data_IF_777516096812
#
_entry.id   IF_777516096812
#
_cell.length_a   1.000
_cell.length_b   1.000
_cell.length_c   1.000
_cell.angle_alpha   90.00
_cell.angle_beta   90.00
_cell.angle_gamma   90.00
#
_symmetry.space_group_name_H-M   'P 1'
#
loop_
_entity.id
_entity.type
_entity.pdbx_description
1 polymer ?
#
# COMPACT_ATOMS: atom_id res chain seq x y z
N UNK A 1 -48.53 13.91 -0.79
CA UNK A 1 -47.76 13.68 0.43
C UNK A 1 -46.90 12.94 0.53
N UNK A 2 -45.57 13.37 0.48
CA UNK A 2 -44.36 12.27 0.85
C UNK A 2 -44.48 11.24 1.39
N UNK A 3 -44.13 10.47 0.72
CA UNK A 3 -43.62 8.79 1.57
C UNK A 3 -42.20 9.28 1.93
N UNK A 4 -42.03 9.35 3.17
CA UNK A 4 -40.65 9.69 4.27
C UNK A 4 -40.07 7.78 3.91
N UNK A 5 -39.36 7.45 2.87
CA UNK A 5 -38.88 5.75 3.14
C UNK A 5 -37.43 6.57 4.16
N UNK A 6 -37.69 6.19 5.55
CA UNK A 6 -36.22 6.51 6.65
C UNK A 6 -35.49 5.89 6.21
N UNK A 7 -34.70 5.27 5.61
CA UNK A 7 -33.16 4.55 5.68
C UNK A 7 -32.64 4.27 6.55
N UNK A 8 -33.13 3.63 7.84
CA UNK A 8 -32.58 3.51 9.10
C UNK A 8 -30.75 2.96 8.30
N UNK A 9 -30.20 3.55 8.15
CA UNK A 9 -28.44 3.61 8.35
C UNK A 9 -28.34 2.63 9.59
N UNK A 10 -28.36 1.70 9.92
CA UNK A 10 -27.42 0.64 10.92
C UNK A 10 -25.98 1.08 10.57
N UNK A 11 -25.56 1.50 11.97
CA UNK A 11 -23.96 1.25 11.53
C UNK A 11 -23.26 -0.17 11.74
N UNK A 12 -22.64 -0.55 10.93
CA UNK A 12 -22.46 -1.55 10.31
C UNK A 12 -21.44 -2.13 12.13
N UNK A 13 -21.14 -3.06 12.70
CA UNK A 13 -20.69 -3.51 14.21
C UNK A 13 -19.33 -3.30 13.82
N UNK A 14 -18.30 -3.07 14.93
CA UNK A 14 -17.27 -2.85 14.77
C UNK A 14 -16.39 -4.42 14.44
N UNK A 15 -15.82 -4.43 13.36
CA UNK A 15 -15.35 -5.75 13.18
C UNK A 15 -13.75 -5.71 14.66
N UNK A 16 -13.77 -7.19 15.07
CA UNK A 16 -13.28 -7.76 15.85
C UNK A 16 -12.33 -8.56 15.48
N UNK A 17 -10.78 -8.80 14.97
CA UNK A 17 -10.58 -9.40 14.99
C UNK A 17 -10.35 -11.16 16.05
N UNK A 18 -10.73 -12.53 15.43
CA UNK A 18 -10.65 -13.54 16.10
C UNK A 18 -8.96 -13.71 17.02
N UNK A 19 -9.04 -14.51 18.31
CA UNK A 19 -8.35 -14.36 18.76
C UNK A 19 -6.93 -14.99 18.21
N UNK A 20 -7.51 -16.38 18.03
CA UNK A 20 -7.01 -17.74 16.94
C UNK A 20 -6.53 -17.21 15.47
N UNK A 21 -7.24 -15.69 15.07
CA UNK A 21 -7.13 -16.04 13.74
C UNK A 21 -5.47 -15.21 13.29
N UNK A 22 -4.78 -15.72 12.27
CA UNK A 22 -3.77 -14.79 11.55
C UNK A 22 -3.78 -13.25 11.98
N UNK A 23 -2.51 -12.62 12.42
CA UNK A 23 -2.78 -11.14 12.75
C UNK A 23 -2.65 -10.50 11.65
N UNK A 24 -3.16 -9.32 11.08
CA UNK A 24 -3.66 -8.39 10.43
C UNK A 24 -2.33 -7.65 10.21
N UNK A 25 -1.13 -7.44 10.60
CA UNK A 25 0.27 -7.54 10.21
C UNK A 25 1.08 -7.92 9.39
N UNK A 26 0.15 -9.21 8.87
CA UNK A 26 1.11 -10.01 7.88
C UNK A 26 2.15 -10.58 8.42
N UNK A 27 2.75 -10.86 9.89
CA UNK A 27 3.20 -11.35 10.56
C UNK A 27 3.36 -12.58 10.59
N UNK A 28 1.73 -13.38 10.01
CA UNK A 28 1.96 -14.88 9.81
C UNK A 28 1.31 -15.44 11.28
N UNK A 29 2.02 -14.83 12.49
CA UNK A 29 1.02 -15.17 13.81
C UNK A 29 -0.26 -14.94 13.83
N UNK A 30 -0.35 -15.44 15.27
CA UNK A 30 -1.97 -15.55 16.23
C UNK A 30 -2.05 -14.20 16.18
N UNK A 31 -3.20 -13.44 16.13
CA UNK A 31 -3.80 -11.99 16.60
C UNK A 31 -2.85 -11.42 17.99
N UNK A 32 -3.96 -12.55 19.19
CA UNK A 32 -3.69 -13.02 20.30
C UNK A 32 -1.90 -13.01 20.80
N UNK A 33 -1.26 -13.32 20.40
CA UNK A 33 0.15 -13.56 20.73
C UNK A 33 1.08 -12.47 19.21
N UNK A 34 0.62 -11.58 18.63
CA UNK A 34 0.98 -10.61 18.09
C UNK A 34 0.45 -9.21 18.78
N UNK A 35 -0.20 -8.49 17.57
CA UNK A 35 -0.30 -7.17 18.25
C UNK A 35 -1.55 -7.37 19.28
N UNK A 36 -2.10 -8.15 19.51
CA UNK A 36 -3.48 -7.50 20.54
C UNK A 36 -3.03 -7.19 21.28
N UNK A 37 -1.81 -6.78 22.43
CA UNK A 37 -0.95 -6.58 23.32
C UNK A 37 -0.83 -4.78 22.90
N UNK A 38 -0.65 -4.90 22.03
CA UNK A 38 -0.26 -3.58 21.50
C UNK A 38 -1.15 -2.59 20.61
N UNK A 39 -2.47 -2.99 21.13
CA UNK A 39 -3.45 -2.36 20.45
C UNK A 39 -4.94 -1.93 21.75
N UNK A 40 -5.58 -0.70 21.57
CA UNK A 40 -5.83 0.07 20.81
C UNK A 40 -4.54 1.37 20.56
N UNK A 41 -3.83 1.77 20.20
CA UNK A 41 -3.25 3.33 19.69
C UNK A 41 -3.58 4.24 19.33
N UNK A 42 -3.59 5.70 20.35
CA UNK A 42 -4.22 6.40 19.34
C UNK A 42 -3.21 7.51 18.29
N UNK A 43 -2.40 7.05 18.65
CA UNK A 43 -0.62 7.59 18.19
C UNK A 43 -0.35 6.95 17.27
N UNK A 44 -1.10 6.47 15.66
CA UNK A 44 -0.72 5.78 14.61
C UNK A 44 0.36 6.52 14.03
N UNK A 45 1.65 5.32 13.52
CA UNK A 45 2.82 5.99 12.89
C UNK A 45 3.77 6.86 13.74
N UNK A 46 3.59 7.37 15.32
CA UNK A 46 4.05 8.23 16.24
C UNK A 46 5.62 7.27 16.69
N UNK A 47 4.81 5.80 17.32
CA UNK A 47 6.01 5.61 18.13
C UNK A 47 6.66 4.45 16.88
N UNK A 48 6.09 4.64 16.03
CA UNK A 48 6.72 3.64 14.71
C UNK A 48 7.93 4.72 14.42
N UNK A 49 7.80 5.60 14.05
CA UNK A 49 8.68 6.64 13.60
C UNK A 49 9.42 7.23 14.83
N UNK A 50 8.98 7.09 16.08
CA UNK A 50 10.10 7.64 16.61
C UNK A 50 11.04 6.62 17.13
N UNK A 51 10.60 4.96 17.10
CA UNK A 51 11.61 4.25 17.11
C UNK A 51 12.44 3.66 15.88
N UNK A 52 11.99 4.18 14.60
CA UNK A 52 12.66 4.45 13.52
C UNK A 52 14.36 5.33 13.81
N UNK A 53 13.78 6.90 14.15
CA UNK A 53 14.65 7.68 14.32
C UNK A 53 15.74 7.24 15.41
N UNK A 54 15.13 6.63 16.74
CA UNK A 54 16.33 5.78 17.26
C UNK A 54 17.03 4.68 17.01
N UNK A 55 17.03 3.81 16.11
CA UNK A 55 17.67 3.16 15.18
C UNK A 55 17.02 1.84 16.27
N UNK A 56 16.16 1.64 16.86
CA UNK A 56 15.44 0.67 17.57
C UNK A 56 14.64 -0.05 16.64
N UNK A 57 15.17 -0.87 15.41
CA UNK A 57 14.35 -1.06 14.55
C UNK A 57 13.66 -2.58 14.36
N UNK A 58 13.83 -2.92 15.72
CA UNK A 58 13.24 -4.83 16.09
C UNK A 58 11.62 -3.61 17.16
N UNK A 59 11.91 -2.61 17.61
CA UNK A 59 10.80 -1.70 18.31
C UNK A 59 9.56 -1.34 16.87
N UNK A 60 10.40 -0.41 16.02
CA UNK A 60 9.62 0.07 14.92
C UNK A 60 9.14 -1.01 13.99
N UNK A 61 9.88 -2.29 14.38
CA UNK A 61 8.46 -3.68 13.49
C UNK A 61 7.72 -3.69 14.64
N UNK A 62 7.86 -4.20 15.58
CA UNK A 62 6.60 -4.27 16.15
C UNK A 62 5.36 -3.27 16.31
N UNK A 63 6.15 -1.82 16.00
CA UNK A 63 5.38 -0.69 16.05
C UNK A 63 3.79 -0.54 14.99
N UNK A 64 5.53 -0.79 14.10
CA UNK A 64 4.36 -0.48 12.35
C UNK A 64 3.18 -1.92 12.23
N UNK A 65 3.46 -3.46 12.89
CA UNK A 65 2.55 -4.05 12.77
C UNK A 65 1.61 -3.93 13.72
N UNK A 66 1.37 -3.34 14.93
CA UNK A 66 0.46 -2.42 15.31
C UNK A 66 -0.37 -1.77 14.72
N UNK A 67 -0.05 -0.61 13.83
CA UNK A 67 -0.10 0.41 13.04
C UNK A 67 -0.87 -0.07 12.08
N UNK A 68 -0.75 -0.76 11.48
CA UNK A 68 -0.86 -1.39 9.88
C UNK A 68 -2.22 -2.41 10.75
N UNK A 69 -2.16 -3.31 11.88
CA UNK A 69 -3.23 -3.87 12.42
C UNK A 69 -4.62 -2.81 12.69
N UNK A 70 -4.40 -1.79 13.61
CA UNK A 70 -5.21 -0.95 14.09
C UNK A 70 -6.05 -0.53 12.87
N UNK A 71 -5.42 0.19 11.35
CA UNK A 71 -5.21 0.88 10.61
C UNK A 71 -6.65 -0.33 9.92
N UNK A 72 -5.91 -1.47 9.40
CA UNK A 72 -6.72 -2.34 8.93
C UNK A 72 -8.24 -2.66 9.83
N UNK A 73 -8.37 -2.95 10.87
CA UNK A 73 -9.45 -3.09 11.96
C UNK A 73 -10.38 -1.31 11.26
N UNK A 74 -9.83 -0.50 11.23
CA UNK A 74 -10.68 0.44 11.12
C UNK A 74 -11.20 0.66 9.56
N UNK A 75 -10.41 0.04 8.83
CA UNK A 75 -10.72 -0.23 7.45
C UNK A 75 -12.06 -1.02 7.37
N UNK A 76 -11.81 -1.82 7.93
CA UNK A 76 -12.59 -3.07 8.16
C UNK A 76 -14.11 -3.05 9.00
N UNK A 77 -13.77 -1.76 9.63
CA UNK A 77 -15.07 -1.66 10.29
C UNK A 77 -16.01 0.00 9.99
N UNK A 78 -15.33 0.39 9.25
CA UNK A 78 -16.06 2.11 8.87
C UNK A 78 -15.81 2.16 7.21
N UNK A 79 -14.60 1.26 6.54
CA UNK A 79 -14.83 1.52 4.97
C UNK A 79 -15.05 0.60 4.25
N UNK A 80 -14.56 -0.59 4.51
CA UNK A 80 -15.44 -1.81 4.03
C UNK A 80 -16.72 -1.94 3.68
N UNK A 81 -17.08 -1.84 4.62
CA UNK A 81 -19.08 -2.09 4.84
C UNK A 81 -19.77 -1.68 4.21
N UNK A 82 -19.18 -0.30 3.47
CA UNK A 82 -19.88 0.58 2.75
C UNK A 82 -19.21 0.90 1.46
N UNK A 83 -18.04 0.12 1.08
CA UNK A 83 -17.58 0.01 0.01
C UNK A 83 -18.20 -1.53 -0.89
N UNK A 84 -18.29 -2.24 0.16
CA UNK A 84 -18.97 -3.68 -0.53
C UNK A 84 -20.56 -3.50 -0.56
N UNK A 85 -21.42 -2.24 -0.20
CA UNK A 85 -22.58 -1.62 -1.09
C UNK A 85 -22.80 -0.96 -1.72
N UNK A 86 -21.10 -0.65 -2.59
CA UNK A 86 -21.27 0.32 -3.74
C UNK A 86 -21.35 1.85 -3.76
N UNK A 87 -21.48 2.29 -2.54
CA UNK A 87 -21.62 3.86 -2.20
C UNK A 87 -20.85 4.68 -2.65
N UNK A 88 -20.55 5.60 -3.82
CA UNK A 88 -19.51 6.33 -4.41
C UNK A 88 -18.91 7.14 -3.79
N UNK A 89 -19.68 7.41 -2.37
CA UNK A 89 -18.93 8.43 -1.61
C UNK A 89 -18.01 7.99 -0.87
N UNK A 90 -17.92 6.50 -1.02
CA UNK A 90 -16.86 5.91 -0.30
C UNK A 90 -15.36 6.03 -0.61
N UNK A 91 -15.51 6.51 -2.11
CA UNK A 91 -14.47 5.88 -2.91
C UNK A 91 -13.13 6.70 -2.26
N UNK A 92 -13.58 8.11 -2.02
CA UNK A 92 -12.26 8.78 -1.60
C UNK A 92 -11.77 8.48 -0.77
N UNK A 93 -12.83 8.02 0.35
CA UNK A 93 -12.18 6.93 2.05
C UNK A 93 -11.66 6.04 1.75
N UNK A 94 -11.60 4.74 0.86
CA UNK A 94 -10.99 4.24 0.65
C UNK A 94 -9.23 4.38 -0.25
N UNK A 95 -9.26 5.03 -0.75
CA UNK A 95 -8.35 5.50 -1.70
C UNK A 95 -7.46 6.54 -0.37
N UNK A 96 -8.04 7.36 0.13
CA UNK A 96 -7.09 7.34 1.61
C UNK A 96 -6.61 6.28 2.31
N UNK A 97 -7.26 4.77 2.81
CA UNK A 97 -7.04 3.88 3.25
C UNK A 97 -6.34 3.46 3.04
N UNK A 98 -6.32 2.79 1.18
CA UNK A 98 -5.01 2.21 0.46
C UNK A 98 -3.51 2.97 0.41
N UNK A 99 -3.80 4.29 0.67
CA UNK A 99 -2.43 5.22 0.74
C UNK A 99 -1.71 5.44 2.22
N UNK A 100 -2.96 4.94 2.54
CA UNK A 100 -2.36 4.89 4.10
C UNK A 100 -1.46 3.65 4.87
N UNK A 101 -2.34 3.17 4.37
CA UNK A 101 -1.58 1.47 4.47
C UNK A 101 -0.19 0.95 3.53
N UNK A 102 -0.34 1.40 2.36
CA UNK A 102 0.80 1.22 1.10
C UNK A 102 2.12 1.95 1.88
N UNK A 103 1.79 3.65 2.98
CA UNK A 103 2.80 4.32 3.13
C UNK A 103 3.54 3.53 4.45
N UNK A 104 2.72 2.46 4.94
CA UNK A 104 3.02 1.88 6.17
C UNK A 104 4.00 0.68 5.65
N UNK A 105 3.06 0.19 5.00
CA UNK A 105 3.91 -1.64 4.30
C UNK A 105 5.32 -0.80 3.71
N UNK A 106 5.40 0.71 3.32
CA UNK A 106 6.85 0.72 2.77
C UNK A 106 7.33 0.72 3.60
N UNK A 107 7.38 1.69 5.01
CA UNK A 107 8.21 1.32 5.89
C UNK A 107 8.57 0.17 7.02
N UNK A 108 7.41 -0.64 6.71
CA UNK A 108 7.54 -1.70 7.04
C UNK A 108 8.58 -3.00 6.75
N UNK A 109 8.43 -2.72 5.17
CA UNK A 109 9.41 -3.37 4.36
C UNK A 109 10.79 -2.99 4.71
N UNK A 110 11.03 -1.38 4.63
CA UNK A 110 12.51 -1.01 4.93
C UNK A 110 12.96 -1.38 6.55
N UNK A 111 11.81 -1.48 7.43
CA UNK A 111 12.32 -1.69 8.91
C UNK A 111 12.85 -3.40 8.51
N UNK A 112 12.21 -4.42 7.69
CA UNK A 112 12.62 -5.74 7.93
C UNK A 112 14.12 -5.72 6.83
N UNK A 113 14.62 -4.97 5.81
CA UNK A 113 15.53 -4.90 5.24
C UNK A 113 17.17 -4.44 6.58
N UNK A 114 16.36 -3.72 7.06
CA UNK A 114 17.54 -2.82 8.48
C UNK A 114 18.12 -3.81 9.05
N UNK A 115 16.67 -5.41 9.76
CA UNK A 115 17.15 -6.27 10.35
C UNK A 115 17.21 -7.56 9.91
N UNK A 116 17.76 -7.54 8.61
CA UNK A 116 18.24 -8.79 8.02
C UNK A 116 17.27 -9.74 7.64
N UNK A 117 15.86 -9.51 7.87
CA UNK A 117 14.91 -10.59 7.51
C UNK A 117 14.16 -10.30 6.38
N UNK A 118 14.71 -9.99 5.33
CA UNK A 118 14.13 -10.03 4.10
C UNK A 118 13.91 -10.57 3.55
N UNK A 119 13.91 -12.15 3.73
CA UNK A 119 13.37 -13.15 3.19
C UNK A 119 11.69 -13.46 3.88
N UNK A 120 11.50 -12.95 4.66
CA UNK A 120 9.92 -12.99 5.35
C UNK A 120 9.30 -11.95 4.32
N UNK A 121 9.58 -10.48 3.89
CA UNK A 121 8.92 -9.71 3.05
C UNK A 121 7.73 -10.33 2.15
N UNK A 122 8.19 -11.07 1.29
CA UNK A 122 7.21 -11.85 0.47
C UNK A 122 5.88 -12.21 1.15
N UNK A 123 6.39 -13.19 2.07
CA UNK A 123 5.21 -13.80 2.81
C UNK A 123 4.40 -12.41 3.69
N UNK A 124 4.68 -11.82 3.68
CA UNK A 124 4.30 -10.62 4.94
C UNK A 124 3.29 -10.21 3.93
N UNK A 125 3.86 -9.44 3.03
CA UNK A 125 3.33 -8.61 1.18
C UNK A 125 2.05 -9.61 0.88
N UNK A 126 1.89 -10.73 1.33
CA UNK A 126 0.77 -11.81 0.51
C UNK A 126 -0.15 -12.28 1.70
N UNK A 127 0.41 -11.55 2.87
CA UNK A 127 -1.04 -12.00 4.01
C UNK A 127 -1.67 -11.12 3.60
N UNK A 128 -0.70 -9.43 3.79
CA UNK A 128 -1.21 -8.07 3.65
C UNK A 128 -2.24 -8.21 2.68
N UNK A 129 -2.00 -8.69 1.31
CA UNK A 129 -2.87 -8.60 0.46
C UNK A 129 -3.98 -8.77 0.73
N UNK A 130 -5.00 -9.46 1.88
CA UNK A 130 -6.12 -9.85 2.07
C UNK A 130 -6.78 -8.60 3.23
N UNK A 131 -6.38 -7.90 3.39
CA UNK A 131 -6.53 -6.95 4.53
C UNK A 131 -7.28 -6.11 3.76
N UNK A 132 -7.48 -5.65 2.50
CA UNK A 132 -8.11 -4.62 1.45
C UNK A 132 -9.01 -5.80 0.25
N UNK A 133 -10.08 -5.79 0.37
CA UNK A 133 -10.68 -6.30 -1.10
C UNK A 133 -10.41 -5.97 -2.65
N UNK A 134 -10.23 -4.70 -2.38
CA UNK A 134 -9.96 -3.71 -3.53
C UNK A 134 -9.18 -4.00 -4.44
N UNK A 135 -9.26 -4.15 -5.88
CA UNK A 135 -8.35 -4.05 -7.02
C UNK A 135 -6.71 -2.95 -6.91
N UNK A 136 -7.35 -2.16 -6.22
CA UNK A 136 -6.16 -1.15 -6.61
C UNK A 136 -5.29 -1.41 -5.33
N UNK A 137 -5.48 -1.93 -4.16
CA UNK A 137 -4.85 -2.81 -2.56
C UNK A 137 -4.34 -3.49 -3.24
N UNK A 138 -4.94 -4.86 -4.77
CA UNK A 138 -3.94 -5.91 -4.83
C UNK A 138 -2.55 -5.36 -5.98
N UNK A 139 -3.01 -4.52 -6.44
CA UNK A 139 -1.56 -3.74 -7.16
C UNK A 139 -1.09 -3.18 -6.68
N UNK A 140 -1.25 -2.33 -5.59
CA UNK A 140 -0.08 -1.69 -4.62
C UNK A 140 0.94 -2.92 -3.88
N UNK A 141 0.03 -4.04 -3.79
CA UNK A 141 1.06 -5.52 -3.01
C UNK A 141 1.88 -5.75 -4.02
N UNK A 142 1.04 -5.89 -5.60
CA UNK A 142 2.19 -6.55 -6.62
C UNK A 142 3.46 -5.33 -7.05
N UNK A 143 3.07 -4.02 -6.68
CA UNK A 143 4.47 -3.03 -6.75
C UNK A 143 5.12 -3.19 -5.38
N UNK A 144 4.85 -3.82 -4.40
CA UNK A 144 5.34 -3.83 -3.33
C UNK A 144 6.45 -5.11 -3.64
N UNK A 145 5.76 -6.32 -4.02
CA UNK A 145 7.05 -7.42 -4.69
C UNK A 145 7.71 -7.38 -5.68
N UNK A 146 7.51 -5.88 -6.95
CA UNK A 146 8.63 -5.83 -7.48
C UNK A 146 9.44 -4.94 -6.92
N UNK A 147 9.16 -4.07 -5.84
CA UNK A 147 10.16 -3.27 -4.94
C UNK A 147 11.35 -3.70 -4.39
N UNK A 148 10.31 -4.83 -3.79
CA UNK A 148 11.62 -5.56 -2.71
C UNK A 148 12.56 -6.27 -3.31
N UNK A 149 12.51 -6.59 -4.96
CA UNK A 149 13.45 -7.27 -5.93
C UNK A 149 14.16 -6.57 -6.12
N UNK A 150 13.95 -5.35 -6.32
CA UNK A 150 14.64 -4.26 -6.76
C UNK A 150 15.38 -3.15 -5.54
N UNK A 151 15.32 -3.60 -4.12
CA UNK A 151 15.90 -3.05 -2.77
C UNK A 151 16.70 -3.95 -2.52
N UNK A 152 16.50 -5.84 -2.71
CA UNK A 152 17.26 -6.31 -2.08
C UNK A 152 18.35 -6.70 -2.95
N UNK A 153 18.35 -7.26 -4.27
CA UNK A 153 19.44 -7.67 -5.32
C UNK A 153 19.50 -6.53 -6.35
N UNK A 154 18.73 -5.36 -6.56
CA UNK A 154 18.66 -4.75 -8.04
C UNK A 154 18.08 -5.93 -9.49
N UNK A 155 17.24 -6.99 -8.67
CA UNK A 155 16.66 -8.13 -10.06
C UNK A 155 15.89 -7.27 -10.31
N UNK A 156 16.19 -6.59 -11.30
CA UNK A 156 15.69 -6.29 -12.62
C UNK A 156 14.17 -7.19 -13.19
N UNK A 157 15.24 -8.57 -13.23
CA UNK A 157 14.26 -9.68 -14.23
C UNK A 157 13.16 -10.09 -13.03
N UNK A 158 13.27 -10.21 -11.91
CA UNK A 158 12.47 -10.73 -10.76
C UNK A 158 11.24 -9.62 -10.69
N UNK A 159 12.04 -8.42 -10.51
CA UNK A 159 10.53 -7.38 -10.57
C UNK A 159 9.87 -7.11 -11.97
N UNK A 160 10.49 -6.84 -12.93
CA UNK A 160 9.74 -7.41 -14.12
C UNK A 160 8.39 -8.31 -14.13
N UNK A 161 8.56 -9.83 -14.04
CA UNK A 161 8.16 -10.72 -13.72
C UNK A 161 6.97 -10.52 -12.78
N UNK A 162 7.18 -10.06 -11.80
CA UNK A 162 6.26 -10.09 -10.64
C UNK A 162 5.30 -8.44 -11.32
N UNK A 163 5.60 -7.30 -11.87
CA UNK A 163 5.14 -6.42 -12.12
C UNK A 163 4.22 -6.59 -13.32
N UNK A 164 4.60 -7.57 -13.99
CA UNK A 164 3.96 -8.05 -15.31
C UNK A 164 2.21 -8.46 -15.16
N UNK A 165 2.25 -8.93 -13.78
CA UNK A 165 0.76 -9.34 -13.21
C UNK A 165 0.03 -8.28 -12.78
N UNK A 166 0.18 -7.37 -13.29
CA UNK A 166 -0.75 -6.16 -12.95
C UNK A 166 -1.36 -5.72 -14.32
N UNK A 167 -0.55 -6.69 -15.77
CA UNK A 167 -1.58 -6.17 -16.62
C UNK A 167 -0.66 -5.33 -17.47
N UNK A 168 -0.75 -4.78 -18.61
CA UNK A 168 -0.53 -3.59 -19.80
C UNK A 168 -0.95 -2.27 -18.96
N UNK A 169 0.51 -1.85 -18.32
CA UNK A 169 0.45 0.11 -18.25
C UNK A 169 0.40 0.85 -19.38
N UNK A 170 -0.61 1.84 -19.54
CA UNK A 170 -1.13 3.01 -19.67
C UNK A 170 -0.47 3.93 -19.26
N UNK A 171 -0.92 5.21 -20.33
CA UNK A 171 -1.27 6.90 -19.93
C UNK A 171 -2.54 6.92 -19.15
N UNK A 172 -3.19 5.36 -19.02
CA UNK A 172 -4.64 5.60 -18.44
C UNK A 172 -4.47 5.38 -16.67
N UNK A 173 -3.52 4.97 -16.60
CA UNK A 173 -2.90 4.57 -15.15
C UNK A 173 -2.64 5.85 -14.22
N UNK A 174 -3.25 5.68 -12.69
CA UNK A 174 -4.05 6.55 -12.12
C UNK A 174 -2.73 6.85 -10.80
N UNK A 175 -2.16 5.67 -10.76
CA UNK A 175 -1.10 5.34 -9.46
C UNK A 175 0.67 6.02 -10.12
N UNK A 176 0.79 7.20 -9.60
CA UNK A 176 1.88 7.35 -10.07
C UNK A 176 3.12 6.25 -9.61
N UNK A 177 2.85 5.77 -8.52
CA UNK A 177 4.13 4.89 -8.28
C UNK A 177 4.34 3.84 -9.29
N UNK A 178 3.29 2.73 -9.47
CA UNK A 178 3.01 2.33 -11.17
C UNK A 178 3.84 2.61 -12.01
N UNK A 179 3.33 3.87 -12.53
CA UNK A 179 3.82 4.67 -13.83
C UNK A 179 5.52 4.74 -13.28
N UNK A 180 6.21 5.37 -12.24
CA UNK A 180 7.28 5.50 -12.52
C UNK A 180 8.42 3.86 -12.51
N UNK A 181 7.63 3.45 -11.76
CA UNK A 181 8.48 1.82 -11.89
C UNK A 181 8.07 1.31 -13.10
N UNK A 182 7.26 1.41 -13.74
CA UNK A 182 6.72 0.74 -15.31
C UNK A 182 7.87 1.43 -15.86
N UNK A 183 7.60 2.71 -15.91
CA UNK A 183 9.46 3.57 -16.80
C UNK A 183 10.35 2.63 -16.45
N UNK A 184 10.80 2.93 -15.26
CA UNK A 184 12.43 2.43 -14.65
C UNK A 184 12.32 1.01 -15.21
N UNK A 185 11.25 0.38 -15.26
CA UNK A 185 11.99 -1.20 -15.82
C UNK A 185 11.59 -1.32 -17.05
N UNK A 186 10.94 -0.57 -18.01
CA UNK A 186 10.38 -0.68 -19.71
C UNK A 186 11.41 0.36 -20.00
N UNK A 187 11.79 1.51 -19.90
CA UNK A 187 12.08 2.79 -20.64
C UNK A 187 12.86 2.10 -22.08
N UNK A 188 13.85 1.07 -21.89
CA UNK A 188 14.21 0.75 -23.01
C UNK A 188 13.47 -0.27 -24.06
N UNK A 189 12.46 -0.12 -23.61
CA UNK A 189 11.64 -1.00 -24.12
C UNK A 189 10.51 -0.60 -25.17
N UNK A 190 10.53 0.88 -24.47
CA UNK A 190 9.02 2.21 -24.66
C UNK A 190 9.83 2.50 -26.29
N UNK A 191 8.66 2.67 -27.37
CA UNK A 191 8.58 3.54 -28.36
C UNK A 191 8.76 4.97 -27.89
N UNK A 192 9.15 6.13 -28.70
CA UNK A 192 9.73 7.57 -27.79
C UNK A 192 8.02 7.80 -27.97
N UNK A 193 7.21 7.83 -28.90
CA UNK A 193 5.65 8.04 -28.29
C UNK A 193 5.00 7.80 -27.26
N UNK A 194 4.84 6.47 -26.75
CA UNK A 194 4.92 6.15 -25.48
C UNK A 194 5.35 6.04 -24.21
N UNK A 195 6.71 6.59 -24.51
CA UNK A 195 7.47 7.28 -23.43
C UNK A 195 6.82 8.55 -22.95
N UNK A 196 6.94 9.14 -23.92
CA UNK A 196 6.79 10.76 -23.87
C UNK A 196 4.88 10.97 -22.69
N UNK A 197 4.08 9.71 -23.54
CA UNK A 197 2.70 9.98 -22.76
C UNK A 197 2.71 9.27 -21.53
N UNK A 198 3.67 8.62 -21.34
CA UNK A 198 3.69 7.61 -19.75
C UNK A 198 4.51 9.30 -18.99
N UNK A 199 5.10 9.98 -19.51
CA UNK A 199 6.00 11.29 -18.67
C UNK A 199 5.05 12.39 -18.39
N UNK A 200 3.96 11.95 -19.23
CA UNK A 200 3.02 13.69 -19.09
C UNK A 200 2.21 13.11 -18.36
N UNK A 201 1.62 11.76 -18.17
CA UNK A 201 0.89 11.23 -17.22
C UNK A 201 1.57 11.31 -15.86
N UNK A 202 3.18 11.10 -15.64
CA UNK A 202 3.26 11.00 -14.37
C UNK A 202 3.19 12.77 -14.07
N UNK A 203 3.73 13.42 -14.46
CA UNK A 203 3.76 15.26 -14.37
C UNK A 203 2.16 15.71 -14.44
N UNK A 204 1.41 15.40 -14.72
CA UNK A 204 -0.31 15.75 -14.55
C UNK A 204 -0.59 14.86 -13.15
N UNK A 205 0.24 13.70 -12.57
CA UNK A 205 -0.68 13.40 -11.27
C UNK A 205 0.43 13.49 -10.18
N UNK A 206 1.57 13.85 -10.14
CA UNK A 206 2.65 14.23 -9.41
C UNK A 206 2.66 15.40 -8.61
N UNK A 207 2.92 15.84 -7.31
CA UNK A 207 2.91 16.86 -6.34
C UNK A 207 4.12 17.11 -5.64
N UNK A 208 5.26 16.17 -6.20
CA UNK A 208 6.25 16.53 -6.02
C UNK A 208 7.41 17.30 -6.93
N UNK A 209 7.33 18.24 -6.76
CA UNK A 209 8.86 19.23 -7.18
C UNK A 209 10.01 18.39 -8.20
N UNK A 210 10.61 17.60 -7.13
CA UNK A 210 11.47 16.68 -7.41
C UNK A 210 11.37 15.80 -8.56
N UNK A 211 10.05 14.92 -8.32
CA UNK A 211 10.07 14.31 -9.19
C UNK A 211 9.05 15.01 -10.84
N UNK A 212 8.38 16.06 -10.50
CA UNK A 212 8.16 17.32 -11.76
C UNK A 212 9.47 17.79 -12.47
N UNK A 213 10.61 17.48 -11.70
CA UNK A 213 11.69 18.31 -12.69
C UNK A 213 12.09 16.99 -12.88
N UNK A 214 12.60 16.10 -12.86
CA UNK A 214 13.43 14.92 -13.12
C UNK A 214 12.54 14.44 -14.40
N UNK A 215 11.22 14.10 -14.73
CA UNK A 215 10.26 13.80 -15.59
C UNK A 215 10.34 15.14 -16.98
N UNK A 216 10.41 16.36 -16.41
CA UNK A 216 10.21 17.19 -17.16
C UNK A 216 12.31 16.81 -17.82
N UNK A 217 12.79 17.12 -17.44
CA UNK A 217 14.28 17.10 -18.05
C UNK A 217 14.56 15.45 -18.29
N UNK A 218 13.37 14.16 -18.11
CA UNK A 218 13.91 13.07 -18.95
C UNK A 218 12.85 13.50 -20.63
N UNK A 219 11.58 13.65 -20.21
CA UNK A 219 11.04 14.28 -21.58
C UNK A 219 11.78 15.00 -22.58
N UNK A 220 12.79 16.09 -22.33
CA UNK A 220 13.77 16.92 -22.97
C UNK A 220 14.97 16.47 -23.33
N UNK A 221 15.00 15.58 -22.73
CA UNK A 221 16.37 14.60 -23.38
C UNK A 221 16.05 13.14 -24.38
N UNK A 222 14.69 12.88 -24.35
CA UNK A 222 13.98 11.66 -24.89
C UNK A 222 14.13 11.76 -26.89
#
# INVERSE_FOLDING_TARGET
>A
MENQSGSNRQIPPTFKPKWNSSCLCGSGQKFKDCCRRHLPGSDIGKKARFETNAGNHIKALKAYRADITQYTIWHKSHTEPFALQGIPAIQPMLEIDIKALAEQINELCWTYLRIDSQSEISAVLERLRRNITDPRWQRKITYFHAMVALWTNDDRDVARKEFEKLGKITSEENDVEILQLYIDLYNDQLSFAAGIDLYNRVLALTDSLGEQLQYRAAKATS
#
